data_IF_350458810317
#
_entry.id   IF_350458810317
#
_cell.length_a   1.000
_cell.length_b   1.000
_cell.length_c   1.000
_cell.angle_alpha   90.00
_cell.angle_beta   90.00
_cell.angle_gamma   90.00
#
_symmetry.space_group_name_H-M   'P 1'
#
loop_
_entity.id
_entity.type
_entity.pdbx_description
1 polymer ?
#
# COMPACT_ATOMS: atom_id res chain seq x y z
N UNK A 1 7.27 1.89 26.63
CA UNK A 1 5.26 2.10 26.69
C UNK A 1 4.81 2.66 25.72
N UNK A 2 5.28 3.58 25.39
CA UNK A 2 4.75 4.26 24.12
C UNK A 2 4.60 3.72 22.79
N UNK A 3 6.32 3.36 22.80
CA UNK A 3 6.53 2.51 21.31
C UNK A 3 5.02 1.43 20.80
N UNK A 4 5.47 0.55 22.28
CA UNK A 4 3.82 -1.07 21.93
C UNK A 4 2.67 0.35 22.12
N UNK A 5 2.07 0.99 22.86
CA UNK A 5 0.95 1.73 22.01
C UNK A 5 0.61 2.18 21.09
N UNK A 6 1.72 2.68 19.96
CA UNK A 6 1.99 2.65 18.75
C UNK A 6 1.52 2.34 18.21
N UNK A 7 2.35 0.49 18.45
CA UNK A 7 2.48 -0.52 17.64
C UNK A 7 0.77 -1.08 17.34
N UNK A 8 0.13 -1.29 18.60
CA UNK A 8 -0.83 -1.83 18.65
C UNK A 8 -2.01 -0.91 18.26
N UNK A 9 -1.85 0.33 18.35
CA UNK A 9 -2.92 1.35 18.00
C UNK A 9 -2.25 1.41 15.87
N UNK A 10 -1.76 0.90 15.65
CA UNK A 10 -1.12 0.74 14.18
C UNK A 10 -1.48 -0.23 13.35
N UNK A 11 -1.56 -1.46 14.61
CA UNK A 11 -2.36 -2.89 13.72
C UNK A 11 -3.65 -2.76 14.46
N UNK A 12 -4.83 -2.23 15.00
CA UNK A 12 -6.09 -1.56 15.11
C UNK A 12 -6.22 -1.07 13.39
N UNK A 13 -5.56 0.35 13.16
CA UNK A 13 -5.37 1.38 12.00
C UNK A 13 -5.25 -0.07 10.98
N UNK A 14 -4.32 -0.85 10.78
CA UNK A 14 -4.24 -1.46 9.64
C UNK A 14 -5.37 -2.16 9.71
N UNK A 15 -6.01 -3.08 10.41
CA UNK A 15 -7.30 -3.98 10.14
C UNK A 15 -8.04 -2.74 9.58
N UNK A 16 -8.42 -1.44 10.33
CA UNK A 16 -9.50 -1.03 9.64
C UNK A 16 -8.96 -0.26 7.64
N UNK A 17 -7.79 -0.14 7.91
CA UNK A 17 -7.49 0.13 6.61
C UNK A 17 -7.40 -1.51 5.49
N UNK A 18 -7.73 -2.65 6.35
CA UNK A 18 -7.86 -3.44 5.39
C UNK A 18 -9.18 -3.51 4.72
N UNK A 19 -9.97 -3.50 6.01
CA UNK A 19 -11.75 -3.04 5.65
C UNK A 19 -12.20 -2.04 4.78
N UNK A 20 -11.30 -1.31 5.03
CA UNK A 20 -11.68 0.44 4.10
C UNK A 20 -11.14 -0.52 2.52
N UNK A 21 -9.92 -0.89 2.53
CA UNK A 21 -9.64 -1.04 1.28
C UNK A 21 -10.54 -1.94 0.32
N UNK A 22 -10.85 -2.83 1.36
CA UNK A 22 -11.55 -3.73 0.84
C UNK A 22 -12.94 -3.46 0.59
N UNK A 23 -13.58 -2.52 0.91
CA UNK A 23 -14.50 -1.55 0.62
C UNK A 23 -14.56 -0.54 -0.64
N UNK A 24 -13.05 -0.31 -0.97
CA UNK A 24 -12.90 0.66 -1.67
C UNK A 24 -13.53 2.34 -1.51
N UNK A 25 -12.90 2.42 0.28
CA UNK A 25 -13.39 3.67 0.71
C UNK A 25 -12.26 4.86 1.12
N UNK A 26 -12.37 5.90 0.39
CA UNK A 26 -11.09 7.07 -0.54
C UNK A 26 -10.02 7.10 0.48
N UNK A 27 -10.63 7.12 1.98
CA UNK A 27 -9.72 7.63 2.92
C UNK A 27 -8.41 7.14 3.15
N UNK A 28 -8.60 4.96 2.86
CA UNK A 28 -7.27 4.17 2.57
C UNK A 28 -6.62 3.98 1.58
N UNK A 29 -7.07 5.24 0.71
CA UNK A 29 -6.36 5.58 -0.89
C UNK A 29 -5.65 6.67 -0.92
N UNK A 30 -6.32 7.82 0.00
CA UNK A 30 -5.63 9.08 0.67
C UNK A 30 -4.17 9.23 1.01
N UNK A 31 -3.89 8.47 2.10
CA UNK A 31 -3.48 8.34 3.55
C UNK A 31 -1.89 7.46 2.54
N UNK A 32 -0.84 7.70 3.74
CA UNK A 32 0.01 6.90 3.07
C UNK A 32 1.74 7.84 2.29
N UNK A 33 2.47 7.12 2.16
CA UNK A 33 3.28 7.57 1.42
C UNK A 33 2.88 7.32 0.16
N UNK A 34 3.63 8.54 -0.84
CA UNK A 34 3.37 8.50 -1.98
C UNK A 34 4.95 7.87 -2.82
N UNK A 35 4.26 6.72 -3.38
CA UNK A 35 5.90 5.82 -4.32
C UNK A 35 5.76 5.97 -5.74
N UNK A 36 4.65 5.94 -6.50
CA UNK A 36 4.56 6.12 -7.48
C UNK A 36 3.42 7.15 -7.81
N UNK A 37 3.75 8.77 -9.13
CA UNK A 37 3.14 9.31 -9.57
C UNK A 37 3.75 9.80 -10.73
N UNK A 38 2.85 10.06 -11.51
CA UNK A 38 2.94 9.81 -12.99
C UNK A 38 1.59 10.53 -13.85
N UNK A 39 2.01 11.31 -14.95
CA UNK A 39 0.89 12.16 -15.48
C UNK A 39 0.61 11.28 -16.92
N UNK A 40 -0.21 10.97 -17.70
CA UNK A 40 -0.22 10.55 -18.90
C UNK A 40 -1.29 10.93 -19.52
N UNK A 41 -1.24 11.29 -20.99
CA UNK A 41 -1.83 11.90 -21.45
C UNK A 41 -3.12 10.45 -22.12
N UNK A 42 -4.71 11.03 -21.15
CA UNK A 42 -5.79 9.80 -21.91
C UNK A 42 -7.42 10.38 -21.96
N UNK A 43 -7.67 9.89 -23.35
CA UNK A 43 -9.15 10.41 -23.61
C UNK A 43 -10.39 9.35 -23.01
N UNK A 44 -10.43 10.07 -21.93
CA UNK A 44 -11.83 8.61 -21.42
C UNK A 44 -13.05 9.54 -22.22
N UNK A 45 -14.02 8.33 -22.54
CA UNK A 45 -15.36 8.64 -22.80
C UNK A 45 -16.25 8.67 -21.08
N UNK A 46 -16.28 9.92 -20.67
CA UNK A 46 -16.67 10.20 -19.54
C UNK A 46 -18.63 9.53 -19.46
N UNK A 47 -19.08 9.14 -20.67
CA UNK A 47 -20.60 9.00 -20.72
C UNK A 47 -21.02 7.55 -19.97
N UNK A 48 -19.38 6.95 -20.61
CA UNK A 48 -19.79 5.11 -20.16
C UNK A 48 -19.39 4.79 -18.43
N UNK A 49 -19.01 6.09 -17.60
CA UNK A 49 -18.64 5.32 -16.56
C UNK A 49 -19.53 5.29 -15.35
N UNK A 50 -19.81 4.26 -14.91
CA UNK A 50 -21.10 4.13 -13.66
C UNK A 50 -20.40 4.16 -12.44
N UNK A 51 -20.55 5.48 -11.89
CA UNK A 51 -20.28 5.25 -10.20
C UNK A 51 -20.83 4.95 -9.20
N UNK A 52 -19.85 4.29 -8.20
CA UNK A 52 -19.90 3.60 -6.95
C UNK A 52 -20.14 2.19 -7.54
N UNK A 53 -19.84 1.87 -8.58
CA UNK A 53 -19.79 0.26 -9.46
C UNK A 53 -18.34 0.12 -9.07
N UNK A 54 -18.21 -1.32 -8.30
CA UNK A 54 -16.83 -1.97 -8.16
C UNK A 54 -16.95 -2.94 -9.65
N UNK A 55 -16.10 -2.75 -9.67
CA UNK A 55 -15.46 -3.37 -11.17
C UNK A 55 -13.78 -4.55 -10.76
N UNK A 56 -14.47 -5.49 -11.52
CA UNK A 56 -13.46 -6.37 -10.96
C UNK A 56 -12.46 -7.15 -12.54
N UNK A 57 -11.50 -6.75 -12.06
CA UNK A 57 -10.46 -7.83 -13.16
C UNK A 57 -9.81 -8.67 -12.82
N UNK A 58 -8.78 -9.45 -14.15
CA UNK A 58 -7.65 -10.48 -13.54
C UNK A 58 -7.27 -10.32 -12.36
N UNK A 59 -6.48 -9.01 -12.33
CA UNK A 59 -5.50 -8.65 -11.24
C UNK A 59 -5.83 -7.60 -9.94
N UNK A 60 -7.09 -7.06 -10.67
CA UNK A 60 -7.32 -5.90 -9.72
C UNK A 60 -8.91 -5.92 -9.23
N UNK A 61 -9.18 -4.56 -8.76
CA UNK A 61 -10.71 -3.86 -8.31
C UNK A 61 -10.22 -2.49 -8.12
N UNK A 62 -11.35 -2.01 -8.98
CA UNK A 62 -11.43 -0.92 -9.02
C UNK A 62 -12.71 -0.26 -9.42
N UNK A 63 -12.85 1.22 -8.48
CA UNK A 63 -14.21 1.79 -8.38
C UNK A 63 -14.29 3.30 -8.85
N UNK A 64 -15.16 3.85 -9.25
CA UNK A 64 -15.34 5.46 -9.44
C UNK A 64 -16.04 5.55 -8.48
N UNK A 65 -15.43 6.44 -8.06
CA UNK A 65 -16.14 7.48 -6.58
C UNK A 65 -16.78 8.89 -7.12
N UNK A 66 -16.17 9.06 -8.35
CA UNK A 66 -16.65 10.20 -9.18
C UNK A 66 -15.80 10.32 -10.66
N UNK A 67 -16.93 10.79 -11.79
CA UNK A 67 -16.66 10.09 -13.04
C UNK A 67 -15.11 10.92 -13.43
N UNK A 68 -14.47 11.59 -12.70
CA UNK A 68 -13.10 12.00 -12.79
C UNK A 68 -12.25 11.45 -11.87
N UNK A 69 -12.87 10.53 -11.14
CA UNK A 69 -12.02 9.85 -10.02
C UNK A 69 -12.33 8.81 -9.86
N UNK A 70 -11.20 7.41 -10.08
CA UNK A 70 -11.20 6.31 -9.99
C UNK A 70 -10.47 5.71 -8.68
N UNK A 71 -10.76 5.10 -7.85
CA UNK A 71 -9.64 4.37 -7.06
C UNK A 71 -9.21 2.11 -7.17
N UNK A 72 -8.22 2.69 -7.34
CA UNK A 72 -7.94 0.63 -7.72
C UNK A 72 -6.68 -0.31 -6.72
N UNK A 73 -7.14 -1.47 -7.22
CA UNK A 73 -6.16 -2.02 -5.83
C UNK A 73 -6.29 -3.53 -6.97
N UNK A 74 -5.03 -4.26 -5.90
CA UNK A 74 -4.69 -5.41 -6.60
C UNK A 74 -5.74 -6.06 -6.03
N UNK A 75 -6.24 -7.35 -6.19
CA UNK A 75 -7.32 -8.21 -6.26
C UNK A 75 -6.64 -9.12 -4.87
N UNK A 76 -7.26 -9.45 -3.88
CA UNK A 76 -6.70 -10.67 -2.74
C UNK A 76 -6.77 -11.92 -3.39
N UNK A 77 -5.87 -12.19 -4.03
CA UNK A 77 -6.19 -14.01 -4.45
C UNK A 77 -5.93 -15.15 -3.02
N UNK A 78 -6.58 -15.36 -2.50
CA UNK A 78 -6.29 -16.26 -1.27
C UNK A 78 -5.92 -17.92 -2.08
N UNK A 79 -6.41 -18.20 -2.59
CA UNK A 79 -6.40 -19.88 -2.99
C UNK A 79 -4.82 -20.46 -4.52
N UNK A 80 -4.19 -18.79 -4.66
CA UNK A 80 -3.34 -19.10 -5.15
C UNK A 80 -2.46 -18.29 -4.90
N UNK A 81 -1.06 -19.39 -4.99
CA UNK A 81 0.11 -18.97 -4.58
C UNK A 81 1.10 -17.51 -4.59
N UNK A 82 0.57 -16.81 -4.58
CA UNK A 82 1.08 -15.52 -4.50
C UNK A 82 1.58 -15.03 -2.98
N UNK A 83 2.68 -14.72 -3.33
CA UNK A 83 3.36 -14.28 -2.27
C UNK A 83 2.52 -12.74 -1.91
N UNK A 84 1.87 -12.69 -1.09
CA UNK A 84 1.07 -11.86 0.03
C UNK A 84 2.33 -10.53 0.22
N UNK A 85 2.31 -9.49 0.19
CA UNK A 85 3.51 -8.67 0.67
C UNK A 85 2.52 -7.62 1.87
N UNK A 86 3.53 -6.89 2.85
CA UNK A 86 2.56 -6.25 3.78
C UNK A 86 2.49 -4.64 3.27
N UNK A 87 2.63 -4.63 2.09
CA UNK A 87 2.40 -3.09 1.35
C UNK A 87 1.65 -2.89 0.00
N UNK A 88 0.42 -3.97 0.21
CA UNK A 88 -0.27 -3.44 -1.20
C UNK A 88 -0.65 -2.17 -1.34
N UNK A 89 -0.10 -2.02 -2.83
CA UNK A 89 -0.01 -0.37 -3.34
C UNK A 89 -1.43 0.03 -3.64
N UNK A 90 -2.15 0.86 -2.94
CA UNK A 90 -3.28 1.66 -3.52
C UNK A 90 -3.22 2.70 -4.85
N UNK A 91 -4.01 2.81 -5.83
CA UNK A 91 -4.10 3.26 -6.44
C UNK A 91 -5.34 4.50 -6.43
N UNK A 92 -4.76 5.78 -7.43
CA UNK A 92 -6.12 6.83 -7.32
C UNK A 92 -5.39 7.16 -8.81
N UNK A 93 -6.86 7.59 -9.31
CA UNK A 93 -6.53 7.93 -10.74
C UNK A 93 -7.74 9.19 -10.68
N UNK A 94 -7.10 10.52 -11.54
CA UNK A 94 -7.95 11.21 -11.65
C UNK A 94 -8.03 12.19 -12.89
N UNK A 95 -8.50 12.12 -13.86
CA UNK A 95 -8.60 12.84 -15.01
C UNK A 95 -9.14 14.27 -14.81
N UNK A 96 -8.08 15.12 -15.46
CA UNK A 96 -8.79 16.38 -15.83
C UNK A 96 -7.72 17.12 -16.86
N UNK A 97 -8.83 17.59 -17.92
CA UNK A 97 -8.34 18.26 -18.79
C UNK A 97 -7.43 17.15 -20.23
N UNK A 98 -8.29 16.32 -20.11
CA UNK A 98 -7.46 14.97 -21.38
C UNK A 98 -6.05 14.59 -20.66
N UNK A 99 -5.85 14.39 -19.42
CA UNK A 99 -4.50 13.82 -18.89
C UNK A 99 -5.38 13.32 -17.74
N UNK A 100 -4.84 11.81 -17.24
CA UNK A 100 -4.50 11.23 -16.29
C UNK A 100 -3.27 11.22 -14.91
N UNK A 101 -3.75 11.44 -13.86
CA UNK A 101 -2.93 11.76 -12.91
C UNK A 101 -3.05 10.35 -12.14
N UNK A 102 -2.14 9.61 -12.00
CA UNK A 102 -2.12 8.28 -11.36
C UNK A 102 -1.29 8.02 -9.93
N UNK A 103 -1.75 8.13 -8.68
CA UNK A 103 -0.92 7.85 -7.70
C UNK A 103 -1.00 6.70 -7.28
N UNK A 104 -0.02 6.35 -6.83
CA UNK A 104 0.59 4.80 -5.85
C UNK A 104 1.09 4.98 -4.69
N UNK A 105 0.05 4.86 -3.33
CA UNK A 105 0.70 5.16 -2.08
C UNK A 105 0.40 3.51 -1.13
N UNK A 106 1.76 3.26 -0.43
CA UNK A 106 2.03 2.82 0.16
C UNK A 106 0.97 2.92 1.57
N UNK A 107 0.20 1.83 2.12
CA UNK A 107 -0.93 1.21 3.14
C UNK A 107 -0.09 2.33 4.33
N UNK A 108 -1.02 3.11 5.36
CA UNK A 108 -0.34 3.91 6.41
C UNK A 108 -0.29 2.90 7.26
N UNK A 109 -0.89 1.86 7.71
CA UNK A 109 -0.92 1.25 8.77
C UNK A 109 -0.22 0.44 8.88
N UNK A 110 0.21 -0.43 7.64
CA UNK A 110 1.85 -1.32 7.75
C UNK A 110 2.99 -0.67 8.20
N UNK A 111 2.92 0.99 7.38
CA UNK A 111 3.77 1.48 7.68
C UNK A 111 4.55 2.19 8.59
N UNK A 112 3.29 2.68 9.12
CA UNK A 112 3.33 3.00 10.81
C UNK A 112 3.77 1.55 11.65
N UNK A 113 2.84 1.09 11.66
CA UNK A 113 3.78 -0.81 12.52
C UNK A 113 5.22 -1.00 12.49
N UNK A 114 5.61 -1.05 11.20
CA UNK A 114 6.87 -1.30 10.38
C UNK A 114 7.91 -0.27 11.31
N UNK A 115 7.46 1.16 11.35
CA UNK A 115 8.08 2.61 12.26
C UNK A 115 8.36 1.72 13.71
N UNK A 116 7.30 1.60 14.18
CA UNK A 116 7.30 0.92 15.73
C UNK A 116 7.79 -0.08 16.11
N UNK A 117 8.14 -1.29 14.90
CA UNK A 117 8.95 -2.69 15.28
C UNK A 117 9.99 -2.03 14.98
N UNK A 118 10.70 -1.10 14.25
CA UNK A 118 12.42 -0.41 14.28
C UNK A 118 12.21 0.11 15.79
N UNK A 119 11.58 0.73 16.18
CA UNK A 119 12.01 1.40 17.52
C UNK A 119 11.58 0.06 18.31
N UNK A 120 10.99 -0.42 18.33
CA UNK A 120 11.06 -1.70 19.59
C UNK A 120 12.47 -2.62 19.10
N UNK A 121 12.46 -2.97 18.71
CA UNK A 121 13.97 -3.64 18.30
C UNK A 121 15.37 -2.88 18.66
N UNK A 122 15.19 -1.47 18.50
CA UNK A 122 16.20 -0.52 18.89
C UNK A 122 16.61 -0.26 20.30
N UNK A 123 14.47 0.13 20.86
CA UNK A 123 14.52 0.19 22.30
C UNK A 123 14.95 -0.71 22.94
N UNK A 124 14.07 -2.07 22.87
CA UNK A 124 14.70 -3.53 23.30
C UNK A 124 15.82 -3.93 23.47
N UNK A 125 16.76 -3.87 22.13
CA UNK A 125 18.60 -4.16 21.92
C UNK A 125 18.96 -3.25 23.38
N UNK A 126 19.04 -1.89 23.13
CA UNK A 126 19.34 -0.82 24.10
C UNK A 126 19.21 -0.93 25.28
N UNK A 127 18.15 -1.46 25.69
CA UNK A 127 17.99 -2.05 27.44
C UNK A 127 18.44 -2.99 27.64
N UNK A 128 18.32 -4.48 26.58
CA UNK A 128 19.17 -5.70 27.09
C UNK A 128 20.71 -5.35 27.15
N UNK A 129 21.10 -4.52 26.29
CA UNK A 129 22.69 -4.26 26.34
C UNK A 129 22.82 -3.41 27.65
N UNK A 130 22.07 -2.38 28.37
CA UNK A 130 22.37 -2.15 29.47
C UNK A 130 22.18 -3.09 30.65
N UNK A 131 21.49 -3.59 31.07
CA UNK A 131 20.64 -4.46 31.80
C UNK A 131 21.85 -5.78 32.37
N UNK A 132 22.31 -6.49 30.55
CA UNK A 132 22.83 -7.64 31.22
C UNK A 132 24.41 -7.07 31.13
N UNK A 133 24.87 -5.64 30.32
CA UNK A 133 26.30 -5.66 30.00
C UNK A 133 26.66 -6.32 28.70
N UNK A 134 25.79 -6.76 27.98
CA UNK A 134 25.99 -7.57 26.68
C UNK A 134 25.38 -6.62 25.33
N UNK A 135 26.55 -6.06 25.53
CA UNK A 135 26.69 -4.87 24.03
C UNK A 135 26.80 -5.94 22.71
N UNK A 136 27.13 -6.67 22.68
CA UNK A 136 27.71 -7.29 21.56
C UNK A 136 26.25 -8.29 20.58
N UNK A 137 25.38 -8.84 21.71
CA UNK A 137 24.34 -9.28 21.65
C UNK A 137 22.67 -8.43 21.76
N UNK A 138 23.01 -7.24 22.05
CA UNK A 138 22.17 -6.16 21.81
C UNK A 138 22.72 -5.39 20.43
N UNK A 139 23.49 -5.27 20.03
CA UNK A 139 23.81 -4.69 18.22
C UNK A 139 23.36 -5.76 17.47
N UNK A 140 23.41 -7.48 17.74
CA UNK A 140 23.34 -8.29 16.96
C UNK A 140 21.66 -8.25 16.89
N UNK A 141 20.67 -8.22 18.02
CA UNK A 141 19.41 -7.90 18.06
C UNK A 141 18.92 -6.80 17.05
N UNK A 142 19.43 -5.44 17.38
CA UNK A 142 19.06 -4.79 16.46
C UNK A 142 19.27 -4.65 15.04
N UNK A 143 20.39 -5.76 14.68
CA UNK A 143 21.00 -5.81 13.36
C UNK A 143 19.98 -7.01 12.54
N UNK A 144 19.22 -7.70 13.37
CA UNK A 144 18.35 -8.24 12.62
C UNK A 144 16.77 -7.40 12.77
N UNK A 145 16.62 -7.43 13.85
CA UNK A 145 15.55 -6.66 13.20
C UNK A 145 15.38 -4.92 12.30
N UNK A 146 16.31 -4.73 12.28
CA UNK A 146 16.62 -3.34 10.85
C UNK A 146 16.88 -4.55 9.68
N UNK A 147 17.54 -5.18 9.32
CA UNK A 147 17.58 -6.27 8.32
C UNK A 147 16.96 -6.88 7.82
N UNK A 148 15.31 -7.13 8.76
CA UNK A 148 14.31 -8.16 8.47
C UNK A 148 13.17 -6.69 7.78
N UNK A 149 13.20 -5.52 8.33
CA UNK A 149 12.50 -4.71 8.04
C UNK A 149 13.05 -4.05 6.43
N UNK A 150 14.43 -4.47 6.18
CA UNK A 150 14.95 -3.83 4.69
C UNK A 150 14.65 -4.44 3.77
N UNK A 151 14.74 -5.49 4.50
CA UNK A 151 14.16 -7.19 3.25
C UNK A 151 13.21 -7.23 2.94
N UNK A 152 12.31 -7.06 3.86
CA UNK A 152 11.11 -6.63 3.49
C UNK A 152 10.42 -5.82 2.95
N UNK A 153 11.10 -4.27 2.72
CA UNK A 153 10.57 -3.31 2.04
C UNK A 153 11.09 -3.43 0.61
N UNK A 154 12.44 -3.48 0.35
CA UNK A 154 12.91 -3.64 -0.62
C UNK A 154 12.67 -4.83 -1.45
N UNK A 155 11.77 -5.55 -1.04
CA UNK A 155 11.48 -7.05 -1.88
C UNK A 155 10.03 -6.55 -2.46
N UNK A 156 9.28 -6.14 -1.16
CA UNK A 156 7.75 -5.75 -0.90
C UNK A 156 7.55 -4.27 -2.23
N UNK A 157 7.91 -3.44 -2.43
CA UNK A 157 7.59 -2.23 -3.15
C UNK A 157 7.81 -2.71 -4.49
N UNK A 158 9.40 -3.10 -4.83
CA UNK A 158 9.82 -3.26 -6.16
C UNK A 158 8.21 -4.40 -6.52
N UNK A 159 8.03 -5.63 -6.11
CA UNK A 159 7.01 -6.56 -6.56
C UNK A 159 5.72 -5.76 -6.73
N UNK A 160 5.43 -4.90 -5.59
CA UNK A 160 3.86 -4.14 -5.72
C UNK A 160 3.88 -2.87 -6.45
N UNK A 161 4.70 -2.11 -7.12
CA UNK A 161 4.97 -1.44 -7.86
C UNK A 161 4.72 -2.34 -9.24
N UNK A 162 5.36 -3.29 -9.66
CA UNK A 162 5.11 -3.94 -10.97
C UNK A 162 3.71 -4.72 -11.04
N UNK A 163 2.94 -5.48 -9.86
CA UNK A 163 1.42 -5.10 -9.50
C UNK A 163 0.77 -3.81 -9.97
N UNK A 164 0.66 -2.89 -9.62
CA UNK A 164 -0.08 -1.71 -9.60
C UNK A 164 -0.01 -1.10 -10.94
N UNK A 165 0.81 -1.40 -11.97
CA UNK A 165 0.98 -1.00 -13.14
C UNK A 165 0.43 -2.13 -13.85
N UNK A 166 0.38 -3.35 -13.78
CA UNK A 166 -0.50 -4.37 -14.27
C UNK A 166 -1.90 -4.29 -14.26
N UNK A 167 -2.41 -4.13 -12.90
CA UNK A 167 -3.90 -3.37 -12.75
C UNK A 167 -4.56 -1.72 -13.59
N UNK A 168 -3.30 -0.98 -13.47
CA UNK A 168 -3.71 0.20 -13.82
C UNK A 168 -3.69 -0.20 -15.55
N UNK A 169 -3.06 -0.53 -16.12
CA UNK A 169 -3.20 -1.34 -17.35
C UNK A 169 -4.74 -2.06 -17.86
N UNK A 170 -4.99 -2.33 -16.71
CA UNK A 170 -6.56 -3.48 -17.00
C UNK A 170 -7.22 -2.50 -16.62
N UNK A 171 -7.50 -1.26 -15.91
CA UNK A 171 -8.38 -0.18 -15.68
C UNK A 171 -8.57 0.78 -17.12
N UNK A 172 -7.67 0.81 -17.31
CA UNK A 172 -7.28 1.59 -18.74
C UNK A 172 -7.34 0.97 -19.92
N UNK A 173 -7.69 -0.10 -20.06
CA UNK A 173 -8.13 -1.14 -21.30
C UNK A 173 -10.09 -1.22 -20.58
N UNK A 174 -10.53 -1.03 -19.56
CA UNK A 174 -12.07 -1.26 -19.39
C UNK A 174 -12.59 0.12 -19.16
N UNK A 175 -11.58 0.79 -19.26
CA UNK A 175 -12.26 2.52 -19.28
C UNK A 175 -12.69 2.92 -21.04
N UNK A 176 -12.20 1.32 -22.16
CA UNK A 176 -12.45 1.64 -23.46
C UNK A 176 -12.48 2.86 -23.94
N UNK A 177 -10.69 3.69 -24.40
CA UNK A 177 -10.30 4.30 -25.41
C UNK A 177 -10.33 3.29 -26.44
N UNK A 178 -11.65 3.66 -27.18
CA UNK A 178 -10.86 3.36 -28.82
C UNK A 178 -9.90 3.90 -29.42
N UNK A 179 -9.04 2.97 -29.73
CA UNK A 179 -8.17 3.85 -30.65
C UNK A 179 -8.73 4.40 -32.13
#
# INVERSE_FOLDING_TARGET
MLSWGVAILAWFYGIYEMFATNRMIISSYILGKKVLDFKEPFVCHEHSIRVNEMLETENGKFKFIQRSKCLFREKLKLFHLRWHTPFPLRGTLAFQDGIVHVEGRLPLGPTVFMAAWAIGWTSGGIGFGIQEHDFRFAGLFILIGWLFLLIMYYMSVPLEKKRFLVVYEEVKQNLRCSK
#
